data_IF_627706611260
#
_entry.id   IF_627706611260
#
_cell.length_a   1.000
_cell.length_b   1.000
_cell.length_c   1.000
_cell.angle_alpha   90.00
_cell.angle_beta   90.00
_cell.angle_gamma   90.00
#
_symmetry.space_group_name_H-M   'P 1'
#
loop_
_entity.id
_entity.type
_entity.pdbx_description
1 polymer ?
#
# COMPACT_ATOMS: atom_id res chain seq x y z
N UNK A 1 -1.42 -1.39 -12.48
CA UNK A 1 0.21 -0.70 -11.97
C UNK A 1 -0.90 0.60 -11.03
N UNK A 2 -0.45 0.35 -9.55
CA UNK A 2 -1.54 1.23 -8.99
C UNK A 2 -0.27 2.61 -8.22
N UNK A 3 -1.04 3.38 -8.61
CA UNK A 3 -0.21 4.95 -8.01
C UNK A 3 -0.94 5.54 -6.73
N UNK A 4 -1.96 5.45 -6.97
CA UNK A 4 -2.72 5.94 -5.35
C UNK A 4 -1.69 5.80 -4.17
N UNK A 5 -1.71 4.90 -3.71
CA UNK A 5 -0.78 3.88 -2.31
C UNK A 5 1.10 4.92 -3.10
N UNK A 6 1.28 4.94 -4.19
CA UNK A 6 3.04 4.77 -4.16
C UNK A 6 2.62 6.83 -4.58
N UNK A 7 2.31 7.38 -4.16
CA UNK A 7 2.31 8.81 -4.06
C UNK A 7 1.72 9.97 -5.30
N UNK A 8 0.47 9.13 -5.40
CA UNK A 8 -0.27 9.87 -6.61
C UNK A 8 -1.74 10.28 -5.83
N UNK A 9 -2.31 11.39 -6.18
CA UNK A 9 -3.77 11.79 -5.38
C UNK A 9 -4.54 11.20 -5.75
N UNK A 10 -4.80 10.66 -7.31
CA UNK A 10 -5.31 9.33 -7.62
C UNK A 10 -5.71 8.77 -8.80
N UNK A 11 -5.76 7.56 -9.23
CA UNK A 11 -5.63 7.49 -10.64
C UNK A 11 -4.52 5.41 -10.86
N UNK A 12 -5.43 5.13 -11.36
CA UNK A 12 -4.58 3.23 -11.49
C UNK A 12 -4.44 3.35 -13.18
N UNK A 13 -3.65 2.93 -13.17
CA UNK A 13 -2.54 2.55 -15.08
C UNK A 13 -3.74 0.75 -14.99
N UNK A 14 -4.10 0.70 -16.11
CA UNK A 14 -4.79 -0.40 -16.60
C UNK A 14 -3.79 -1.36 -17.67
N UNK A 15 -3.23 -2.22 -17.83
CA UNK A 15 -2.40 -2.15 -19.11
C UNK A 15 -2.68 -3.46 -19.41
N UNK A 16 -2.83 -3.84 -20.74
CA UNK A 16 -2.93 -5.26 -21.01
C UNK A 16 -1.82 -5.43 -22.14
N UNK A 17 -1.13 -6.57 -21.62
CA UNK A 17 -0.12 -7.23 -22.13
C UNK A 17 -0.86 -8.12 -23.42
N UNK A 18 -1.86 -9.00 -23.18
CA UNK A 18 -2.79 -9.48 -24.61
C UNK A 18 -4.12 -8.41 -25.07
N UNK A 19 -3.57 -7.62 -25.92
CA UNK A 19 -4.27 -6.49 -26.58
C UNK A 19 -5.32 -6.82 -27.21
N UNK A 20 -5.53 -8.10 -27.59
CA UNK A 20 -7.11 -8.73 -27.70
C UNK A 20 -8.17 -8.80 -26.66
N UNK A 21 -7.60 -8.39 -25.68
CA UNK A 21 -8.20 -8.08 -24.48
C UNK A 21 -9.20 -6.55 -24.06
N UNK A 22 -8.41 -5.39 -24.64
CA UNK A 22 -8.11 -4.59 -25.23
C UNK A 22 -9.54 -4.07 -25.55
N UNK A 23 -9.95 -4.51 -26.49
CA UNK A 23 -11.29 -4.44 -27.19
C UNK A 23 -12.21 -3.43 -26.81
N UNK A 24 -12.76 -2.47 -27.01
CA UNK A 24 -13.39 -1.54 -26.56
C UNK A 24 -13.47 -1.48 -25.35
N UNK A 25 -12.25 -1.81 -24.67
CA UNK A 25 -12.13 -1.13 -23.29
C UNK A 25 -12.01 0.51 -22.75
N UNK A 26 -12.25 1.09 -23.58
CA UNK A 26 -12.51 2.31 -23.29
C UNK A 26 -14.08 2.96 -23.42
N UNK A 27 -14.70 2.13 -24.15
CA UNK A 27 -15.83 2.10 -24.10
C UNK A 27 -16.79 1.73 -22.81
N UNK A 28 -16.07 0.30 -22.24
CA UNK A 28 -16.25 0.32 -20.95
C UNK A 28 -15.89 1.23 -19.99
N UNK A 29 -15.10 2.02 -19.69
CA UNK A 29 -14.54 2.76 -19.07
C UNK A 29 -15.41 4.02 -19.04
N UNK A 30 -15.88 4.62 -20.45
CA UNK A 30 -16.60 5.32 -20.42
C UNK A 30 -17.96 5.20 -20.09
N UNK A 31 -18.46 4.33 -20.71
CA UNK A 31 -20.33 3.46 -19.83
C UNK A 31 -19.73 3.52 -18.24
N UNK A 32 -18.91 3.20 -17.90
CA UNK A 32 -18.97 2.70 -15.94
C UNK A 32 -18.72 4.16 -15.41
N UNK A 33 -18.45 5.51 -16.47
CA UNK A 33 -18.41 6.83 -15.59
C UNK A 33 -16.75 7.00 -14.96
N UNK A 34 -15.58 5.90 -15.66
CA UNK A 34 -14.43 6.50 -15.53
C UNK A 34 -13.33 6.83 -16.34
N UNK A 35 -14.31 7.44 -17.34
CA UNK A 35 -13.56 8.43 -18.53
C UNK A 35 -13.21 9.50 -17.88
N UNK A 36 -11.89 10.01 -17.50
CA UNK A 36 -11.80 11.52 -16.58
C UNK A 36 -11.87 12.18 -18.08
N UNK A 37 -13.20 13.42 -18.10
CA UNK A 37 -12.61 15.00 -18.78
C UNK A 37 -11.49 15.60 -18.81
N UNK A 38 -10.56 15.71 -17.62
CA UNK A 38 -9.68 16.15 -17.51
C UNK A 38 -8.16 14.94 -17.50
N UNK A 39 -8.00 14.18 -18.56
CA UNK A 39 -7.15 12.90 -18.22
C UNK A 39 -5.76 13.34 -17.70
N UNK A 40 -5.22 14.71 -18.31
CA UNK A 40 -4.23 15.14 -17.89
C UNK A 40 -3.29 14.98 -16.34
N UNK A 41 -4.63 15.19 -15.35
CA UNK A 41 -4.59 14.98 -13.90
C UNK A 41 -4.34 13.65 -13.38
N UNK A 42 -4.78 12.68 -14.39
CA UNK A 42 -4.43 11.39 -13.65
C UNK A 42 -2.98 11.12 -14.96
N UNK A 43 -2.81 10.99 -16.21
CA UNK A 43 -1.69 10.69 -16.66
C UNK A 43 -0.33 11.68 -16.28
N UNK A 44 -0.57 12.98 -16.27
CA UNK A 44 0.74 13.55 -16.11
C UNK A 44 1.58 13.32 -14.57
N UNK A 45 0.81 12.75 -13.37
CA UNK A 45 2.21 12.35 -12.33
C UNK A 45 2.34 10.72 -12.73
N UNK A 46 2.18 10.43 -13.25
CA UNK A 46 3.11 9.14 -14.27
C UNK A 46 4.26 9.05 -14.72
N UNK A 47 4.04 10.36 -15.17
CA UNK A 47 5.83 11.12 -15.75
C UNK A 47 6.53 11.08 -15.20
N UNK A 48 6.10 11.95 -13.83
CA UNK A 48 7.01 12.07 -12.93
C UNK A 48 6.98 10.62 -11.82
N UNK A 49 6.58 9.85 -11.46
CA UNK A 49 6.73 8.60 -11.00
C UNK A 49 7.79 7.93 -12.21
N UNK A 50 7.50 7.63 -13.51
CA UNK A 50 8.19 6.80 -13.83
C UNK A 50 9.54 7.43 -14.83
N UNK A 51 9.81 7.98 -15.23
CA UNK A 51 10.64 8.62 -15.51
C UNK A 51 11.89 8.94 -14.78
N UNK A 52 11.68 8.88 -13.16
CA UNK A 52 13.41 9.23 -12.48
C UNK A 52 13.13 7.99 -11.91
N UNK A 53 12.52 6.99 -11.90
CA UNK A 53 12.62 5.73 -10.92
C UNK A 53 11.33 6.34 -9.59
N UNK A 54 10.72 7.49 -9.27
CA UNK A 54 10.32 8.27 -7.99
C UNK A 54 9.36 6.71 -7.84
N UNK A 55 8.89 6.09 -8.60
CA UNK A 55 8.16 4.69 -8.34
C UNK A 55 8.25 3.37 -7.33
N UNK A 56 10.07 3.80 -7.85
CA UNK A 56 10.62 2.62 -7.23
C UNK A 56 11.47 2.95 -5.80
N UNK A 57 11.68 4.64 -5.74
CA UNK A 57 12.58 5.08 -4.79
C UNK A 57 11.28 4.64 -3.43
N UNK A 58 9.61 5.73 -4.05
CA UNK A 58 8.96 5.00 -2.28
C UNK A 58 8.86 3.85 -2.43
N UNK A 59 8.29 3.22 -3.03
CA UNK A 59 8.00 1.74 -2.64
C UNK A 59 9.14 1.06 -1.80
N UNK A 60 10.42 1.42 -2.69
CA UNK A 60 11.92 0.99 -1.45
C UNK A 60 12.10 1.70 0.27
N UNK A 61 11.51 2.94 -0.19
CA UNK A 61 11.18 4.07 1.61
C UNK A 61 10.65 2.86 2.28
N UNK A 62 9.22 2.79 1.49
CA UNK A 62 7.99 2.24 2.54
C UNK A 62 8.36 0.81 3.18
N UNK A 63 9.61 0.33 1.80
CA UNK A 63 9.55 -1.99 2.82
C UNK A 63 10.56 -1.78 3.76
N UNK A 64 11.71 -0.38 3.25
CA UNK A 64 12.75 -0.35 4.54
C UNK A 64 11.92 0.29 5.71
N UNK A 65 10.98 0.80 5.98
CA UNK A 65 10.54 1.46 6.74
C UNK A 65 9.69 0.22 7.80
N UNK A 66 9.42 -0.53 6.95
CA UNK A 66 8.58 -1.97 7.57
C UNK A 66 9.16 -2.91 8.18
N UNK A 67 10.49 -3.47 7.21
CA UNK A 67 11.89 -4.18 7.60
C UNK A 67 12.49 -3.12 8.92
N UNK A 68 12.62 -1.97 8.99
CA UNK A 68 12.94 -0.94 10.42
C UNK A 68 11.89 -1.86 11.67
N UNK A 69 11.11 -1.36 11.30
CA UNK A 69 10.14 -1.64 12.28
C UNK A 69 9.86 -3.51 12.78
N UNK A 70 10.04 -4.30 12.11
CA UNK A 70 10.17 -5.26 12.27
C UNK A 70 11.38 -6.22 13.50
N UNK A 71 12.59 -5.25 12.37
CA UNK A 71 13.94 -5.76 13.30
C UNK A 71 13.86 -4.42 14.67
N UNK A 72 13.77 -3.59 14.70
CA UNK A 72 13.04 -3.15 16.58
C UNK A 72 12.55 -3.22 17.22
N UNK A 73 11.49 -4.73 17.14
CA UNK A 73 10.50 -4.97 17.75
C UNK A 73 10.87 -6.57 18.15
N UNK A 74 11.76 -7.20 17.32
CA UNK A 74 11.97 -8.65 17.15
C UNK A 74 12.63 -9.38 18.48
N UNK A 75 12.72 -8.64 19.50
CA UNK A 75 13.34 -9.01 20.57
C UNK A 75 12.50 -8.01 21.47
N UNK A 76 11.53 -7.83 21.61
CA UNK A 76 10.27 -7.64 22.70
C UNK A 76 9.24 -8.57 22.88
N UNK A 77 9.74 -9.01 24.27
CA UNK A 77 8.69 -10.40 24.41
C UNK A 77 7.28 -9.67 24.54
N UNK A 78 6.73 -10.98 23.91
CA UNK A 78 5.03 -11.31 23.92
C UNK A 78 5.16 -10.21 22.20
N UNK A 79 5.65 -10.22 21.30
CA UNK A 79 5.84 -9.48 20.24
C UNK A 79 6.04 -10.89 19.09
N UNK A 80 5.13 -10.96 18.50
CA UNK A 80 5.96 -12.22 17.00
C UNK A 80 5.08 -11.89 15.67
N UNK A 81 6.32 -12.12 14.52
CA UNK A 81 5.97 -11.64 13.48
C UNK A 81 5.41 -12.46 13.06
N UNK A 82 3.59 -12.59 12.30
CA UNK A 82 2.86 -12.96 11.76
C UNK A 82 3.26 -14.03 10.24
N UNK A 83 3.82 -13.19 9.40
CA UNK A 83 4.39 -13.56 8.24
C UNK A 83 5.91 -12.37 7.86
N UNK A 84 6.26 -13.11 7.03
CA UNK A 84 7.72 -12.40 6.76
C UNK A 84 7.11 -10.98 6.36
N UNK A 85 8.58 -9.65 6.61
CA UNK A 85 7.77 -8.69 6.02
C UNK A 85 9.02 -8.52 4.36
N UNK A 86 7.57 -8.88 3.47
CA UNK A 86 8.48 -8.74 2.10
C UNK A 86 7.89 -7.47 1.20
N UNK A 87 7.36 -6.28 1.85
CA UNK A 87 6.71 -5.61 1.66
C UNK A 87 5.97 -4.59 2.50
N UNK A 88 5.29 -3.02 2.20
CA UNK A 88 5.33 -1.92 3.35
C UNK A 88 4.92 -2.36 4.96
N UNK A 89 4.32 -3.97 4.87
CA UNK A 89 3.49 -4.39 6.07
C UNK A 89 3.62 -5.14 7.05
N UNK A 90 3.73 -4.55 8.16
CA UNK A 90 4.33 -5.56 9.69
C UNK A 90 2.97 -5.96 10.18
N UNK A 91 3.60 -7.18 10.01
CA UNK A 91 2.08 -8.20 10.79
C UNK A 91 2.06 -8.63 12.12
N UNK A 92 2.20 -8.30 13.23
CA UNK A 92 2.57 -8.72 14.68
C UNK A 92 1.60 -9.43 15.30
N UNK A 93 2.00 -10.21 16.13
CA UNK A 93 0.94 -11.11 17.19
C UNK A 93 1.38 -10.41 18.58
N UNK A 94 0.27 -9.81 19.04
CA UNK A 94 0.64 -8.75 20.48
C UNK A 94 -0.80 -9.60 20.98
N UNK A 95 -0.22 -9.36 22.48
CA UNK A 95 -1.86 -9.14 23.69
C UNK A 95 -2.45 -8.05 23.38
N UNK A 96 -3.58 -8.27 23.78
CA UNK A 96 -5.15 -7.00 23.49
C UNK A 96 -4.56 -6.04 24.60
N UNK A 97 -3.96 -6.27 26.00
CA UNK A 97 -3.70 -4.97 26.88
C UNK A 97 -2.54 -4.40 26.04
N UNK A 98 -1.60 -4.79 25.43
CA UNK A 98 -0.62 -3.87 24.87
C UNK A 98 -0.75 -3.12 23.35
N UNK A 99 -2.14 -3.67 22.62
CA UNK A 99 -2.60 -2.97 21.78
C UNK A 99 -3.12 -1.73 22.41
N UNK A 100 -3.53 -1.91 23.38
CA UNK A 100 -4.65 -0.96 23.84
C UNK A 100 -3.81 -0.14 24.50
N UNK A 101 -2.57 -0.06 25.17
CA UNK A 101 -1.60 0.83 25.25
C UNK A 101 -1.03 1.52 24.43
N UNK A 102 -0.52 1.23 22.69
CA UNK A 102 -0.74 1.51 21.76
C UNK A 102 -1.64 2.46 21.39
N UNK A 103 -2.98 1.84 21.26
CA UNK A 103 -4.19 3.26 21.10
C UNK A 103 -4.18 4.25 21.78
N UNK A 104 -3.87 3.99 23.21
CA UNK A 104 -3.99 5.00 24.18
C UNK A 104 -3.06 6.23 24.13
N UNK A 105 -1.79 5.67 23.18
CA UNK A 105 -0.67 6.60 23.12
C UNK A 105 -0.92 7.04 21.73
N UNK A 106 -2.05 7.09 21.07
CA UNK A 106 -2.22 7.65 19.77
C UNK A 106 -1.55 6.62 18.44
N UNK A 107 -1.43 5.38 18.98
CA UNK A 107 -1.16 5.20 16.96
C UNK A 107 -2.54 4.74 16.72
N UNK A 108 -2.63 4.69 15.48
CA UNK A 108 -3.76 4.05 14.86
C UNK A 108 -3.35 2.54 13.83
N UNK A 109 -4.00 1.89 14.11
CA UNK A 109 -3.30 0.37 13.30
C UNK A 109 -4.72 -0.54 13.06
N UNK A 110 -4.61 -1.26 12.10
CA UNK A 110 -5.93 -2.40 12.00
C UNK A 110 -5.61 -3.67 12.85
N UNK A 111 -6.83 -4.08 13.28
CA UNK A 111 -6.53 -5.32 13.84
C UNK A 111 -7.62 -6.65 13.61
N UNK A 112 -6.92 -7.78 13.21
CA UNK A 112 -8.16 -8.71 12.38
C UNK A 112 -8.98 -9.42 13.17
N UNK A 113 -10.24 -9.34 12.64
CA UNK A 113 -11.40 -10.38 13.49
C UNK A 113 -10.81 -11.65 13.86
N UNK A 114 -11.18 -12.14 15.13
CA UNK A 114 -11.10 -13.35 15.16
C UNK A 114 -9.60 -14.07 15.75
N UNK A 115 -8.37 -13.75 15.44
CA UNK A 115 -7.57 -14.66 15.75
C UNK A 115 -6.07 -13.28 16.45
N UNK A 116 -6.72 -12.69 16.88
CA UNK A 116 -5.87 -11.45 17.03
C UNK A 116 -4.61 -11.01 16.31
N UNK A 117 -3.96 -9.97 16.82
CA UNK A 117 -2.59 -9.66 15.98
C UNK A 117 -3.25 -8.30 14.99
N UNK A 118 -1.75 -7.01 14.70
CA UNK A 118 -2.15 -5.75 14.63
C UNK A 118 -1.48 -5.38 12.92
N UNK A 119 -1.74 -4.59 12.19
CA UNK A 119 -1.11 -4.66 11.13
C UNK A 119 -0.92 -3.29 10.95
N UNK A 120 0.55 -2.99 11.06
CA UNK A 120 1.05 -1.70 10.93
C UNK A 120 1.68 -1.86 9.30
N UNK A 121 1.07 -0.32 8.31
CA UNK A 121 1.77 -0.09 7.52
C UNK A 121 2.44 1.03 6.98
N UNK A 122 3.38 0.90 6.25
CA UNK A 122 4.05 1.72 6.22
C UNK A 122 4.35 2.67 4.35
N UNK A 123 4.14 4.09 4.46
CA UNK A 123 4.31 4.59 2.80
C UNK A 123 5.28 5.57 2.71
#
# INVERSE_FOLDING_TARGET
FGGTKNGMAVGEAILFFNKDLAEDFDYRCKQAGQLASKMRYLSAPWVGLLQNDAWLKYARHANHCARLLAELVSDVPGVSLMFPVEANGVFLQMSEPALEILRGNGWRFYTFIGAGGARFMCS
#
